data_IF_414768078019
#
_entry.id   IF_414768078019
#
_cell.length_a   1.000
_cell.length_b   1.000
_cell.length_c   1.000
_cell.angle_alpha   90.00
_cell.angle_beta   90.00
_cell.angle_gamma   90.00
#
_symmetry.space_group_name_H-M   'P 1'
#
loop_
_entity.id
_entity.type
_entity.pdbx_description
1 polymer ?
#
# COMPACT_ATOMS: atom_id res chain seq x y z
N UNK A 1 -20.67 -0.98 8.58
CA UNK A 1 -20.30 -0.33 9.91
C UNK A 1 -18.79 -0.03 9.62
N UNK A 2 -18.47 1.49 9.03
CA UNK A 2 -17.10 2.40 9.52
C UNK A 2 -16.97 2.43 11.23
N UNK A 3 -15.75 1.60 11.27
CA UNK A 3 -15.51 1.61 12.58
C UNK A 3 -14.28 2.57 12.86
N UNK A 4 -14.50 3.23 13.57
CA UNK A 4 -13.39 4.17 14.33
C UNK A 4 -12.25 3.03 14.95
N UNK A 5 -12.51 2.54 15.31
CA UNK A 5 -11.20 1.70 15.99
C UNK A 5 -11.11 0.36 15.24
N UNK A 6 -9.66 0.11 15.20
CA UNK A 6 -9.44 -1.03 14.44
C UNK A 6 -9.93 -2.24 14.92
N UNK A 7 -10.36 -3.31 13.63
CA UNK A 7 -11.12 -4.48 13.99
C UNK A 7 -10.78 -5.16 12.87
N UNK A 8 -10.32 -6.67 13.48
CA UNK A 8 -9.97 -7.66 12.70
C UNK A 8 -10.92 -8.42 12.21
N UNK A 9 -11.43 -8.85 11.31
CA UNK A 9 -12.45 -9.68 10.81
C UNK A 9 -11.48 -11.14 11.05
N UNK A 10 -11.93 -12.24 12.13
CA UNK A 10 -11.32 -13.51 12.37
C UNK A 10 -12.03 -14.50 11.51
N UNK A 11 -10.91 -15.84 11.38
CA UNK A 11 -11.10 -16.71 10.75
C UNK A 11 -12.04 -17.72 12.03
N UNK A 12 -12.67 -18.48 11.76
CA UNK A 12 -13.54 -19.43 12.59
C UNK A 12 -12.42 -20.21 14.54
N UNK A 13 -11.31 -20.18 13.98
CA UNK A 13 -10.27 -20.38 15.04
C UNK A 13 -9.80 -19.21 15.73
N UNK A 14 -10.35 -18.08 15.46
CA UNK A 14 -9.83 -16.58 16.27
C UNK A 14 -8.22 -15.98 15.45
N UNK A 15 -7.98 -16.87 14.87
CA UNK A 15 -6.88 -16.12 13.46
C UNK A 15 -7.18 -14.66 13.15
N UNK A 16 -6.63 -13.53 13.21
CA UNK A 16 -6.84 -12.36 12.25
C UNK A 16 -6.68 -13.04 10.92
N UNK A 17 -7.22 -12.59 9.80
CA UNK A 17 -6.79 -12.61 8.65
C UNK A 17 -6.67 -11.24 7.63
N UNK A 18 -7.10 -10.48 8.41
CA UNK A 18 -7.16 -8.99 7.86
C UNK A 18 -7.10 -7.63 9.25
N UNK A 19 -6.98 -6.59 9.43
CA UNK A 19 -7.14 -5.68 9.63
C UNK A 19 -7.46 -4.03 9.37
N UNK A 20 -8.77 -4.04 9.50
CA UNK A 20 -9.23 -2.89 9.05
C UNK A 20 -8.75 -1.64 10.30
N UNK A 21 -7.68 -1.21 9.47
CA UNK A 21 -7.19 0.41 10.64
C UNK A 21 -7.84 0.96 11.04
N UNK A 22 -8.50 1.71 10.04
CA UNK A 22 -8.43 2.83 9.70
C UNK A 22 -8.18 3.89 9.68
N UNK A 23 -7.83 4.97 10.66
CA UNK A 23 -6.94 5.78 10.95
C UNK A 23 -6.49 6.27 12.36
N UNK A 24 -5.18 7.06 12.65
CA UNK A 24 -5.32 7.71 13.88
C UNK A 24 -5.96 8.99 14.45
N UNK A 25 -6.15 9.08 15.56
CA UNK A 25 -7.36 9.91 15.85
C UNK A 25 -6.39 11.53 16.01
N UNK A 26 -5.57 11.47 15.38
CA UNK A 26 -4.60 12.99 15.20
C UNK A 26 -5.84 13.74 14.46
N UNK A 27 -5.67 15.35 14.94
CA UNK A 27 -6.49 16.41 14.48
C UNK A 27 -6.42 16.68 13.05
N UNK A 28 -4.76 16.28 12.91
CA UNK A 28 -4.26 16.65 11.50
C UNK A 28 -4.30 15.32 10.33
N UNK A 29 -4.49 13.90 11.00
CA UNK A 29 -4.49 12.83 9.78
C UNK A 29 -4.97 13.25 8.45
N UNK A 30 -6.44 14.02 8.33
CA UNK A 30 -7.44 14.28 7.34
C UNK A 30 -6.59 14.78 5.82
N UNK A 31 -5.24 16.50 6.85
CA UNK A 31 -4.48 16.66 5.93
C UNK A 31 -2.99 15.97 5.37
N UNK A 32 -3.10 14.78 6.39
CA UNK A 32 -2.08 14.35 5.52
C UNK A 32 -2.72 13.68 4.29
N UNK A 33 -4.39 12.73 4.35
CA UNK A 33 -4.23 12.02 3.03
C UNK A 33 -4.63 13.33 1.94
N UNK A 34 -4.86 14.33 2.16
CA UNK A 34 -5.21 15.11 1.14
C UNK A 34 -3.78 15.53 0.78
N UNK A 35 -2.84 15.52 1.65
CA UNK A 35 -1.47 16.37 0.85
C UNK A 35 -0.96 15.18 0.14
N UNK A 36 -0.90 13.90 0.57
CA UNK A 36 -0.55 12.92 -0.37
C UNK A 36 -1.62 12.59 -1.78
N UNK A 37 -2.37 12.39 -1.50
CA UNK A 37 -3.56 12.78 -2.56
C UNK A 37 -3.08 13.57 -3.61
N UNK A 38 -3.06 15.15 -3.49
CA UNK A 38 -2.42 15.92 -4.14
C UNK A 38 -1.47 15.90 -4.86
N UNK A 39 -0.21 15.24 -4.09
CA UNK A 39 0.84 15.35 -4.30
C UNK A 39 0.68 14.30 -5.45
N UNK A 40 -0.14 13.12 -5.20
CA UNK A 40 -0.10 12.51 -6.79
C UNK A 40 -0.48 13.09 -8.27
N UNK A 41 -1.82 13.52 -7.75
CA UNK A 41 -2.56 13.99 -9.07
C UNK A 41 -1.46 15.20 -9.38
N UNK A 42 -1.13 16.37 -8.57
CA UNK A 42 0.43 17.07 -9.38
C UNK A 42 1.02 16.71 -9.92
N UNK A 43 1.62 15.18 -9.45
CA UNK A 43 3.01 14.61 -10.07
C UNK A 43 3.04 13.88 -11.17
N UNK A 44 1.59 13.62 -11.98
CA UNK A 44 1.32 12.41 -12.18
C UNK A 44 1.69 12.68 -13.33
N UNK A 45 1.60 14.50 -14.20
CA UNK A 45 1.89 14.93 -15.28
C UNK A 45 2.93 15.00 -15.68
N UNK A 46 4.01 14.50 -15.02
CA UNK A 46 5.72 14.35 -15.25
C UNK A 46 6.23 13.19 -14.83
N UNK A 47 5.21 12.16 -14.46
CA UNK A 47 5.48 10.55 -15.01
C UNK A 47 5.79 10.33 -16.20
N UNK A 48 7.17 9.44 -16.98
CA UNK A 48 7.07 9.29 -17.40
C UNK A 48 6.56 7.60 -17.73
N UNK A 49 5.31 7.02 -18.59
CA UNK A 49 4.82 6.16 -18.41
C UNK A 49 4.56 4.85 -19.36
N UNK A 50 5.28 3.83 -19.41
CA UNK A 50 5.05 3.19 -20.58
C UNK A 50 3.32 2.48 -20.78
N UNK A 51 3.02 1.74 -22.05
CA UNK A 51 1.41 1.13 -21.56
C UNK A 51 1.53 0.31 -20.08
N UNK A 52 2.52 -0.63 -20.12
CA UNK A 52 1.52 -1.33 -19.15
C UNK A 52 1.64 -0.74 -17.70
N UNK A 53 2.62 0.31 -17.70
CA UNK A 53 2.49 1.35 -16.15
C UNK A 53 1.10 2.14 -16.63
N UNK A 54 0.30 2.21 -17.55
CA UNK A 54 -1.20 2.79 -17.58
C UNK A 54 -1.91 1.75 -17.62
N UNK A 55 -1.93 0.68 -18.65
CA UNK A 55 -2.90 -0.29 -18.10
C UNK A 55 -2.34 -2.13 -18.17
N UNK A 56 -2.33 -2.15 -16.69
CA UNK A 56 -2.01 -3.51 -16.36
C UNK A 56 -3.29 -4.61 -15.11
N UNK A 57 -2.48 -5.64 -14.86
CA UNK A 57 -3.37 -6.61 -14.36
C UNK A 57 -4.32 -6.20 -13.36
N UNK A 58 -3.92 -5.17 -12.49
CA UNK A 58 -4.63 -4.84 -11.52
C UNK A 58 -5.37 -3.22 -11.69
N UNK A 59 -5.35 -2.97 -13.13
CA UNK A 59 -6.81 -1.85 -13.47
C UNK A 59 -5.78 -0.75 -14.51
N UNK A 60 -6.74 0.37 -14.75
CA UNK A 60 -6.39 1.01 -15.98
C UNK A 60 -5.83 2.40 -15.36
N UNK A 61 -5.06 2.48 -14.45
CA UNK A 61 -4.54 4.27 -13.92
C UNK A 61 -2.60 3.59 -14.09
N UNK A 62 -2.01 5.36 -13.88
CA UNK A 62 -0.89 4.46 -13.44
C UNK A 62 -0.57 4.22 -12.45
N UNK A 63 0.59 3.71 -12.23
CA UNK A 63 1.36 3.16 -11.24
C UNK A 63 2.70 3.03 -11.05
N UNK A 64 3.02 3.49 -10.20
CA UNK A 64 4.49 3.28 -9.99
C UNK A 64 5.40 2.98 -8.78
N UNK A 65 6.42 1.95 -8.78
CA UNK A 65 6.94 1.33 -7.43
C UNK A 65 8.23 2.06 -7.67
N UNK A 66 8.41 2.09 -5.67
CA UNK A 66 9.86 2.01 -5.36
C UNK A 66 9.97 1.30 -3.82
N UNK A 67 11.49 0.82 -3.97
CA UNK A 67 12.33 0.14 -2.97
C UNK A 67 12.82 -1.06 -3.44
N UNK A 68 12.88 -2.00 -2.65
CA UNK A 68 13.53 -3.32 -2.85
C UNK A 68 12.82 -4.23 -3.10
N UNK A 69 13.09 -4.74 -4.49
CA UNK A 69 11.84 -5.87 -4.83
C UNK A 69 12.34 -7.23 -5.21
N UNK A 70 12.11 -8.26 -5.35
CA UNK A 70 12.46 -9.46 -5.94
C UNK A 70 11.46 -10.05 -7.03
N UNK A 71 12.12 -10.77 -8.04
CA UNK A 71 10.70 -10.88 -9.04
C UNK A 71 10.71 -10.26 -10.36
N UNK A 72 10.18 -10.32 -11.10
CA UNK A 72 9.86 -9.81 -12.45
C UNK A 72 10.79 -10.16 -12.98
N UNK A 73 11.52 -11.39 -13.70
CA UNK A 73 12.85 -11.74 -14.24
C UNK A 73 14.17 -10.96 -13.25
N UNK A 74 14.41 -10.23 -12.37
CA UNK A 74 15.52 -9.90 -11.38
C UNK A 74 16.12 -11.47 -11.12
N UNK A 75 17.60 -11.32 -10.67
CA UNK A 75 17.88 -12.55 -10.27
C UNK A 75 18.51 -12.48 -9.18
N UNK A 76 18.25 -11.13 -8.46
CA UNK A 76 18.71 -11.43 -7.28
C UNK A 76 17.69 -10.17 -6.36
N UNK A 77 17.55 -9.67 -5.26
CA UNK A 77 16.48 -8.62 -4.84
C UNK A 77 17.54 -7.32 -4.92
N UNK A 78 17.13 -6.41 -5.69
CA UNK A 78 17.63 -4.67 -6.03
C UNK A 78 16.78 -4.18 -5.83
N UNK A 79 16.97 -2.69 -5.54
CA UNK A 79 16.48 -1.61 -6.01
C UNK A 79 15.71 -1.27 -7.09
N UNK A 80 14.08 -1.29 -7.39
CA UNK A 80 13.55 -1.30 -8.58
C UNK A 80 14.17 -0.07 -9.45
N UNK A 81 14.60 -0.06 -10.76
CA UNK A 81 14.57 0.65 -11.58
C UNK A 81 14.01 1.30 -12.08
N UNK A 82 14.26 2.74 -12.41
CA UNK A 82 12.85 3.63 -12.47
C UNK A 82 14.05 4.94 -13.68
N UNK A 83 13.43 5.37 -15.35
CA UNK A 83 13.77 6.64 -15.57
C UNK A 83 13.83 7.17 -14.50
N UNK A 84 14.49 8.31 -15.06
CA UNK A 84 15.35 9.52 -14.62
C UNK A 84 14.06 10.51 -14.68
N UNK A 85 13.05 10.23 -15.38
CA UNK A 85 11.79 11.18 -14.95
C UNK A 85 11.03 10.96 -13.94
N UNK A 86 10.96 9.39 -13.50
CA UNK A 86 10.28 8.94 -12.67
C UNK A 86 10.85 8.41 -11.28
N UNK A 87 11.95 8.35 -11.43
CA UNK A 87 13.05 8.68 -10.42
C UNK A 87 12.75 10.02 -9.29
N UNK A 88 12.55 10.55 -10.23
CA UNK A 88 12.62 12.77 -9.64
C UNK A 88 11.30 12.77 -8.79
N UNK A 89 10.43 11.97 -9.61
CA UNK A 89 9.00 11.98 -9.19
C UNK A 89 8.77 11.12 -7.65
N UNK A 90 9.38 9.89 -7.80
CA UNK A 90 9.36 8.47 -7.16
C UNK A 90 10.09 9.26 -5.33
N UNK A 91 11.46 10.00 -5.66
CA UNK A 91 12.10 10.83 -4.40
C UNK A 91 11.35 12.00 -3.80
N UNK A 92 10.23 12.55 -5.07
CA UNK A 92 9.81 13.96 -4.09
C UNK A 92 8.47 12.94 -3.60
N UNK A 93 8.18 12.10 -3.83
CA UNK A 93 6.76 11.51 -3.30
C UNK A 93 7.26 10.67 -1.74
N UNK A 94 8.79 10.06 -1.97
CA UNK A 94 8.87 9.21 -0.76
C UNK A 94 9.87 9.99 0.63
N UNK A 95 10.01 11.39 0.13
CA UNK A 95 10.40 12.41 0.66
C UNK A 95 9.66 12.99 1.41
N UNK A 96 8.34 13.53 1.05
CA UNK A 96 7.00 13.61 1.56
C UNK A 96 6.44 13.53 2.92
N UNK A 97 6.32 14.30 3.79
CA UNK A 97 6.18 14.04 5.05
C UNK A 97 4.76 13.22 5.20
N UNK A 98 3.74 13.35 4.37
CA UNK A 98 2.54 12.93 4.18
C UNK A 98 2.76 11.17 4.27
N UNK A 99 3.64 11.01 2.92
CA UNK A 99 4.07 9.57 2.79
C UNK A 99 4.81 8.98 3.97
N UNK A 100 5.78 9.26 4.59
CA UNK A 100 6.28 9.08 6.05
C UNK A 100 5.25 8.61 7.21
N UNK A 101 4.29 9.62 6.99
CA UNK A 101 3.40 9.11 8.17
C UNK A 101 2.93 8.40 8.19
N UNK A 102 1.77 7.95 6.77
CA UNK A 102 1.35 6.51 6.24
C UNK A 102 1.92 6.09 6.56
N UNK A 103 3.39 5.63 5.95
CA UNK A 103 3.79 4.62 6.41
C UNK A 103 4.51 3.84 7.69
N UNK A 104 4.86 4.91 8.56
CA UNK A 104 4.85 4.90 10.26
C UNK A 104 3.86 4.16 10.79
N UNK A 105 2.31 4.84 10.31
CA UNK A 105 1.05 4.23 10.62
C UNK A 105 0.89 2.86 10.32
N UNK A 106 0.87 2.16 8.86
CA UNK A 106 1.27 1.17 8.49
C UNK A 106 1.90 0.32 9.36
N UNK A 107 3.13 -0.02 9.20
CA UNK A 107 3.71 0.13 9.99
C UNK A 107 3.73 -0.28 11.64
N UNK A 108 3.02 0.39 11.98
CA UNK A 108 2.91 0.57 13.61
C UNK A 108 1.83 -0.21 14.09
N UNK A 109 0.94 -0.45 13.37
CA UNK A 109 -0.55 -1.55 13.06
C UNK A 109 -0.05 -2.60 12.75
N UNK A 110 0.81 -2.80 12.26
CA UNK A 110 1.48 -4.38 11.71
C UNK A 110 2.64 -4.39 12.67
N UNK A 111 2.98 -4.11 13.82
CA UNK A 111 3.62 -4.30 14.46
C UNK A 111 2.48 -5.19 15.89
N UNK A 112 1.50 -4.17 16.04
CA UNK A 112 0.80 -4.41 16.78
C UNK A 112 -0.13 -5.60 16.85
N UNK A 113 -0.79 -5.77 15.35
CA UNK A 113 -1.98 -6.92 14.95
C UNK A 113 -1.05 -8.32 15.18
N UNK A 114 0.17 -8.28 14.08
CA UNK A 114 0.68 -9.51 13.91
C UNK A 114 2.44 -9.06 14.58
N UNK A 115 2.55 -9.16 15.95
CA UNK A 115 3.90 -8.83 15.92
C UNK A 115 4.95 -9.71 15.66
N UNK A 116 4.61 -11.23 15.71
CA UNK A 116 5.73 -12.75 15.39
C UNK A 116 5.86 -12.15 13.58
N UNK A 117 4.42 -11.73 12.80
CA UNK A 117 5.04 -11.60 11.57
C UNK A 117 5.91 -10.69 10.97
N UNK A 118 5.32 -9.70 11.88
CA UNK A 118 6.34 -8.27 11.78
C UNK A 118 7.58 -8.37 12.33
N UNK A 119 8.28 -9.16 12.82
CA UNK A 119 9.41 -10.32 13.31
C UNK A 119 9.78 -10.53 12.28
N UNK A 120 9.64 -11.31 11.79
CA UNK A 120 9.70 -12.51 10.63
C UNK A 120 10.39 -11.25 9.93
N UNK A 121 9.28 -9.86 8.99
CA UNK A 121 10.10 -9.01 8.57
C UNK A 121 10.88 -8.75 8.54
N UNK A 122 11.04 -8.09 10.05
CA UNK A 122 12.42 -7.01 10.06
C UNK A 122 13.54 -7.97 10.18
N UNK A 123 13.37 -9.05 10.63
CA UNK A 123 15.23 -9.89 10.62
C UNK A 123 15.36 -10.84 9.53
N UNK A 124 14.41 -10.48 8.15
CA UNK A 124 14.58 -11.16 7.04
C UNK A 124 15.38 -9.82 6.08
N UNK A 125 14.42 -8.35 6.51
CA UNK A 125 14.65 -7.35 5.55
C UNK A 125 16.00 -6.95 6.06
N UNK A 126 16.10 -7.29 7.82
CA UNK A 126 17.73 -6.73 8.64
C UNK A 126 18.84 -7.69 7.66
N UNK A 127 18.48 -9.01 7.40
CA UNK A 127 19.68 -10.03 7.04
C UNK A 127 19.97 -9.38 5.49
N UNK A 128 18.77 -9.11 4.59
CA UNK A 128 19.29 -8.77 3.48
C UNK A 128 19.89 -7.08 3.14
N UNK A 129 19.81 -6.44 4.28
CA UNK A 129 20.25 -5.22 3.87
C UNK A 129 21.49 -5.14 4.78
N UNK A 130 22.45 -6.44 5.51
CA UNK A 130 23.31 -6.56 6.07
C UNK A 130 24.18 -7.44 4.75
N UNK A 131 23.69 -8.54 4.02
CA UNK A 131 24.37 -8.78 3.17
C UNK A 131 24.58 -7.98 1.67
N UNK A 132 23.69 -6.66 1.72
CA UNK A 132 24.06 -6.34 0.65
C UNK A 132 24.09 -4.55 0.71
N UNK A 133 25.00 -4.16 1.16
CA UNK A 133 25.03 -2.96 1.31
C UNK A 133 24.48 -1.64 0.45
N UNK A 134 24.11 -2.15 -0.56
CA UNK A 134 24.10 -1.24 -1.64
C UNK A 134 22.44 -0.91 -1.87
N UNK A 135 21.60 -1.58 -1.00
CA UNK A 135 20.04 -1.79 -1.23
C UNK A 135 19.76 -0.70 -0.15
N UNK A 136 18.47 0.08 -0.66
CA UNK A 136 18.11 1.41 -0.48
C UNK A 136 17.09 1.01 0.10
N UNK A 137 16.41 1.59 1.44
CA UNK A 137 15.15 1.32 1.93
C UNK A 137 14.26 2.83 1.25
N UNK A 138 12.80 2.62 1.11
CA UNK A 138 11.76 3.70 1.26
C UNK A 138 11.90 4.58 2.72
N UNK A 139 11.62 3.72 3.64
CA UNK A 139 11.48 4.64 4.75
C UNK A 139 12.21 3.95 5.63
N UNK A 140 12.88 4.85 6.64
CA UNK A 140 13.87 3.70 7.98
C UNK A 140 12.53 3.55 8.81
N UNK A 141 11.53 4.33 8.87
CA UNK A 141 10.48 3.85 9.67
C UNK A 141 9.41 2.74 9.47
N UNK A 142 9.55 2.38 8.21
CA UNK A 142 8.73 1.36 7.62
C UNK A 142 9.30 -0.37 7.61
N UNK A 143 8.35 -0.94 7.64
CA UNK A 143 8.32 -2.81 7.68
C UNK A 143 8.34 -3.08 6.45
N UNK A 144 7.99 -2.16 5.16
CA UNK A 144 7.52 -2.46 3.99
C UNK A 144 8.97 -2.14 3.09
N UNK A 145 9.27 -3.25 2.25
CA UNK A 145 10.87 -2.98 1.51
C UNK A 145 10.07 -2.49 0.67
N UNK A 146 9.31 -2.10 -0.20
CA UNK A 146 8.63 -1.43 -1.20
C UNK A 146 7.21 -0.64 -1.26
N UNK A 147 6.56 0.15 -1.89
CA UNK A 147 5.85 0.94 -2.07
C UNK A 147 5.22 1.01 -3.12
N UNK A 148 3.96 0.66 -3.60
CA UNK A 148 4.00 1.15 -5.01
C UNK A 148 2.56 2.50 -5.05
N UNK A 149 3.34 3.27 -5.63
CA UNK A 149 2.38 4.48 -5.74
C UNK A 149 1.13 4.66 -6.93
N UNK A 150 -0.66 4.62 -6.62
CA UNK A 150 -1.22 4.29 -7.46
C UNK A 150 -2.09 6.21 -7.92
N UNK A 151 -1.71 6.75 -9.54
CA UNK A 151 -1.57 8.10 -9.47
C UNK A 151 -3.49 7.91 -10.09
N UNK A 152 -3.92 9.27 -9.56
CA UNK A 152 -5.16 9.64 -9.58
C UNK A 152 -5.31 9.96 -11.21
N UNK A 153 -6.65 10.54 -11.34
CA UNK A 153 -7.36 10.85 -10.14
C UNK A 153 -8.46 9.63 -9.89
N UNK A 154 -8.65 8.44 -10.68
CA UNK A 154 -9.41 7.64 -10.33
C UNK A 154 -8.63 6.30 -10.54
N UNK A 155 -8.79 5.21 -9.62
CA UNK A 155 -7.84 4.15 -9.39
C UNK A 155 -8.84 2.93 -9.02
N UNK A 156 -9.54 2.33 -9.97
CA UNK A 156 -10.00 1.42 -10.23
C UNK A 156 -9.65 -0.01 -10.13
N UNK A 157 -9.38 -0.71 -9.22
CA UNK A 157 -8.54 -1.76 -9.35
C UNK A 157 -9.42 -3.18 -9.43
N UNK A 158 -9.65 -3.81 -10.74
CA UNK A 158 -9.92 -4.79 -11.24
C UNK A 158 -9.75 -6.45 -9.82
N UNK A 159 -10.63 -6.86 -9.84
CA UNK A 159 -10.29 -8.33 -9.12
C UNK A 159 -9.25 -9.04 -9.56
N UNK A 160 -7.76 -8.66 -8.34
CA UNK A 160 -7.02 -9.48 -8.32
C UNK A 160 -6.35 -10.07 -6.96
N UNK A 161 -5.35 -10.46 -7.44
CA UNK A 161 -4.44 -11.03 -6.31
C UNK A 161 -2.84 -10.12 -6.52
N UNK A 162 -2.17 -9.94 -5.49
CA UNK A 162 -0.47 -9.63 -5.82
C UNK A 162 0.41 -11.01 -5.13
N UNK A 163 0.44 -11.86 -6.40
CA UNK A 163 0.94 -13.33 -6.16
C UNK A 163 2.39 -12.98 -6.32
N UNK A 164 3.56 -12.09 -6.30
CA UNK A 164 4.75 -11.75 -6.12
C UNK A 164 4.73 -11.77 -4.90
N UNK A 165 4.19 -10.80 -3.98
CA UNK A 165 3.88 -10.89 -2.52
C UNK A 165 4.72 -12.03 -1.39
N UNK A 166 5.10 -11.96 -0.49
CA UNK A 166 5.17 -13.41 0.94
C UNK A 166 3.63 -14.06 0.97
N UNK A 167 3.13 -15.00 0.36
CA UNK A 167 1.83 -15.69 0.68
C UNK A 167 0.83 -15.45 1.95
N UNK A 168 1.87 -15.80 2.78
CA UNK A 168 1.36 -15.97 4.34
C UNK A 168 1.69 -14.06 5.04
N UNK A 169 2.31 -13.11 4.11
CA UNK A 169 3.07 -11.49 4.41
C UNK A 169 1.35 -10.98 4.51
N UNK A 170 1.98 -10.02 5.09
CA UNK A 170 0.49 -8.85 4.70
C UNK A 170 1.02 -7.57 4.35
N UNK A 171 0.22 -6.93 3.51
CA UNK A 171 0.50 -5.74 2.98
C UNK A 171 -0.30 -4.69 3.31
N UNK A 172 -0.25 -3.36 3.57
CA UNK A 172 -0.87 -2.11 3.52
C UNK A 172 -1.87 -1.49 2.75
N UNK A 173 -2.48 -1.10 2.65
CA UNK A 173 -3.39 -0.66 1.38
C UNK A 173 -4.11 0.90 2.18
N UNK A 174 -3.53 1.57 2.22
CA UNK A 174 -4.30 3.26 2.39
C UNK A 174 -5.05 3.68 1.23
N UNK A 175 -6.44 4.11 1.54
CA UNK A 175 -7.29 4.81 0.53
C UNK A 175 -6.98 6.47 0.27
N UNK A 176 -6.98 7.14 -0.35
CA UNK A 176 -6.11 8.58 -0.53
C UNK A 176 -7.77 9.56 -1.38
N UNK A 177 -7.58 10.50 -1.26
CA UNK A 177 -8.21 11.62 -1.57
C UNK A 177 -9.21 12.22 -0.91
N UNK A 178 -10.79 12.64 -1.93
CA UNK A 178 -11.84 13.07 -1.76
C UNK A 178 -13.01 12.65 -2.85
N UNK A 179 -13.29 11.51 -1.60
CA UNK A 179 -14.37 10.54 -2.36
C UNK A 179 -15.79 10.74 -1.37
N UNK A 180 -17.07 10.17 -1.75
CA UNK A 180 -17.97 9.96 -0.18
C UNK A 180 -17.84 8.32 -0.37
N UNK A 181 -16.86 7.73 0.64
CA UNK A 181 -16.89 6.24 0.93
C UNK A 181 -18.05 5.90 1.59
N UNK A 182 -19.58 6.05 1.64
CA UNK A 182 -20.82 5.87 1.68
C UNK A 182 -21.35 5.53 -0.03
N UNK A 183 -20.94 6.30 -0.79
CA UNK A 183 -21.29 5.72 -2.36
C UNK A 183 -20.19 5.28 -3.22
N UNK A 184 -19.53 4.95 -2.86
CA UNK A 184 -18.19 4.40 -3.81
C UNK A 184 -16.77 3.93 -2.91
N UNK A 185 -15.78 3.55 -4.03
CA UNK A 185 -14.53 3.58 -3.45
C UNK A 185 -14.08 2.32 -2.22
N UNK A 186 -15.63 1.52 -2.12
CA UNK A 186 -15.15 0.55 -1.05
C UNK A 186 -14.60 -0.24 -1.40
N UNK A 187 -13.78 -1.02 -0.43
CA UNK A 187 -12.53 -2.18 -0.93
C UNK A 187 -13.43 -3.86 -0.58
N UNK A 188 -13.56 -4.18 -1.89
CA UNK A 188 -14.00 -5.80 -2.05
C UNK A 188 -12.67 -6.48 -1.25
N UNK A 189 -13.17 -7.98 -0.51
CA UNK A 189 -12.35 -9.20 -0.01
C UNK A 189 -13.18 -9.97 -0.51
N UNK A 190 -13.03 -10.34 -1.69
CA UNK A 190 -13.87 -11.47 -2.58
C UNK A 190 -14.04 -12.58 -1.77
N UNK A 191 -12.60 -13.49 -1.57
CA UNK A 191 -12.77 -14.63 -1.05
C UNK A 191 -13.85 -14.90 0.78
N UNK A 192 -13.91 -13.89 1.14
CA UNK A 192 -14.33 -13.38 2.30
C UNK A 192 -15.78 -12.56 2.65
N UNK A 193 -16.02 -12.94 0.99
CA UNK A 193 -17.49 -12.12 0.88
C UNK A 193 -17.53 -10.48 1.72
N UNK A 194 -17.03 -9.64 1.53
CA UNK A 194 -16.99 -8.79 2.58
C UNK A 194 -16.76 -7.57 1.18
N UNK A 195 -17.83 -6.50 1.57
CA UNK A 195 -17.36 -5.12 0.91
C UNK A 195 -17.48 -4.10 1.73
N UNK A 196 -16.33 -3.39 2.15
CA UNK A 196 -16.33 -2.72 2.77
C UNK A 196 -15.81 -0.56 2.86
N UNK A 197 -16.78 -0.02 3.30
CA UNK A 197 -16.77 1.32 3.41
C UNK A 197 -14.98 1.66 3.87
N UNK A 198 -14.56 2.19 2.76
CA UNK A 198 -13.23 2.49 2.97
C UNK A 198 -12.72 3.94 2.76
N UNK A 199 -12.67 4.86 4.15
CA UNK A 199 -12.70 6.19 3.88
C UNK A 199 -11.49 6.64 2.98
N UNK A 200 -11.34 7.29 2.77
CA UNK A 200 -9.92 8.21 2.40
C UNK A 200 -8.73 8.36 4.09
N UNK A 201 -7.63 8.56 3.89
CA UNK A 201 -7.01 8.53 4.74
C UNK A 201 -7.20 6.90 5.79
N UNK A 202 -8.19 6.53 5.49
CA UNK A 202 -8.28 4.86 6.36
C UNK A 202 -6.92 3.82 5.63
N UNK A 203 -6.72 2.95 6.49
CA UNK A 203 -5.10 1.73 6.48
C UNK A 203 -5.86 0.56 6.83
N UNK A 204 -5.80 -0.35 5.95
CA UNK A 204 -6.31 -2.21 5.84
C UNK A 204 -5.10 -2.77 5.73
N UNK A 205 -4.88 -3.94 6.50
CA UNK A 205 -3.80 -4.88 5.99
C UNK A 205 -4.50 -5.96 6.12
N UNK A 206 -3.77 -6.86 4.95
CA UNK A 206 -4.28 -8.00 4.18
C UNK A 206 -2.81 -8.62 3.69
N UNK A 207 -3.43 -10.11 3.49
CA UNK A 207 -1.98 -10.94 2.84
C UNK A 207 -2.67 -11.37 1.26
N UNK A 208 -1.94 -10.06 0.62
CA UNK A 208 -2.77 -9.46 -1.03
C UNK A 208 -2.19 -10.65 -1.77
N UNK A 209 -1.24 -11.67 -1.39
CA UNK A 209 -0.89 -12.78 -2.20
C UNK A 209 -1.98 -13.70 -2.67
N UNK A 210 -2.97 -14.00 -1.32
CA UNK A 210 -3.45 -15.00 -1.31
C UNK A 210 -4.74 -14.36 -1.79
N UNK A 211 -5.68 -13.11 -1.06
CA UNK A 211 -6.75 -12.64 -0.78
C UNK A 211 -7.26 -12.03 -2.13
N UNK A 212 -8.17 -12.31 -3.01
CA UNK A 212 -8.72 -11.69 -4.16
C UNK A 212 -8.88 -10.67 -3.85
N UNK A 213 -9.12 -9.47 -3.98
CA UNK A 213 -9.39 -7.91 -3.85
C UNK A 213 -9.60 -7.32 -4.73
N UNK A 214 -10.34 -5.90 -4.80
CA UNK A 214 -10.35 -4.98 -5.61
C UNK A 214 -11.19 -4.30 -5.24
N UNK A 215 -11.46 -2.90 -5.79
CA UNK A 215 -12.67 -1.51 -5.06
C UNK A 215 -13.42 -1.24 -6.33
N UNK A 216 -14.79 -0.67 -5.66
CA UNK A 216 -15.26 -0.17 -6.30
C UNK A 216 -15.26 1.22 -6.91
N UNK A 217 -16.08 1.94 -8.12
CA UNK A 217 -15.63 3.02 -8.44
C UNK A 217 -16.54 4.23 -7.52
N UNK A 218 -15.80 5.52 -7.61
CA UNK A 218 -16.14 6.65 -6.04
C UNK A 218 -17.22 7.49 -6.50
N UNK A 219 -17.57 7.18 -8.04
CA UNK A 219 -19.10 7.97 -8.04
C UNK A 219 -18.54 9.11 -9.19
#
# INVERSE_FOLDING_TARGET
>A
MASRTAHGPAHRDGHVIAVIAGHPDGPNWDQVQEEAAERLETLRKDCSLSSDQRVHRQGRFAALRYGISYGGGQTHPQNLHQTWANTTVLMTLINCLAFIRLACFASSVFATWAPNLFRYYAIHLHDLLIHDATLIMNWTHSIFAAATFNFGPRTLCFRHTDSGNLPFGWCAITALGRFNYHCGGHLVLWDLKLVIDFPPGSTILIPLAILRHSNTNIG
#
